data_IF_060097201933
#
_entry.id   IF_060097201933
#
_cell.length_a   1.000
_cell.length_b   1.000
_cell.length_c   1.000
_cell.angle_alpha   90.00
_cell.angle_beta   90.00
_cell.angle_gamma   90.00
#
_symmetry.space_group_name_H-M   'P 1'
#
loop_
_entity.id
_entity.type
_entity.pdbx_description
1 polymer ?
#
# COMPACT_ATOMS: atom_id res chain seq x y z
N UNK A 1 -4.83 -16.40 -22.56
CA UNK A 1 -3.20 -16.96 -22.20
C UNK A 1 -3.61 -17.51 -21.24
N UNK A 2 -2.88 -18.75 -20.92
CA UNK A 2 -2.61 -19.51 -19.77
C UNK A 2 -1.87 -19.22 -18.92
N UNK A 3 -1.51 -19.44 -17.71
CA UNK A 3 -0.55 -19.05 -16.98
C UNK A 3 1.15 -19.39 -17.42
N UNK A 4 0.54 -20.56 -17.68
CA UNK A 4 2.44 -21.21 -18.28
C UNK A 4 2.59 -19.93 -19.66
N UNK A 5 2.44 -19.84 -20.36
CA UNK A 5 2.08 -19.18 -21.77
C UNK A 5 2.74 -17.58 -21.23
N UNK A 6 1.86 -16.94 -20.16
CA UNK A 6 2.23 -15.71 -19.33
C UNK A 6 3.47 -15.77 -19.40
N UNK A 7 4.28 -17.13 -18.06
CA UNK A 7 5.50 -16.94 -17.67
C UNK A 7 6.14 -17.00 -18.56
N UNK A 8 6.06 -17.69 -20.02
CA UNK A 8 7.05 -17.54 -21.43
C UNK A 8 6.85 -16.66 -21.61
N UNK A 9 5.42 -15.45 -21.75
CA UNK A 9 6.03 -14.47 -22.52
C UNK A 9 6.87 -13.33 -21.33
N UNK A 10 6.34 -13.22 -19.93
CA UNK A 10 7.49 -12.99 -19.18
C UNK A 10 8.88 -12.50 -19.48
N UNK A 11 9.15 -14.01 -18.92
CA UNK A 11 10.65 -14.36 -19.18
C UNK A 11 11.39 -13.65 -20.81
N UNK A 12 10.67 -13.59 -21.73
CA UNK A 12 11.28 -13.05 -23.38
C UNK A 12 10.89 -11.48 -22.93
N UNK A 13 9.85 -11.15 -22.30
CA UNK A 13 9.88 -9.29 -22.64
C UNK A 13 10.49 -8.75 -21.46
N UNK A 14 10.59 -9.48 -20.35
CA UNK A 14 11.02 -9.35 -18.76
C UNK A 14 12.34 -9.99 -18.31
N UNK A 15 13.99 -9.69 -18.92
CA UNK A 15 14.67 -10.90 -18.59
C UNK A 15 15.36 -10.56 -17.05
N UNK A 16 15.28 -9.58 -16.54
CA UNK A 16 15.35 -9.31 -15.46
C UNK A 16 14.14 -9.90 -14.33
N UNK A 17 13.00 -10.64 -14.98
CA UNK A 17 11.92 -10.30 -13.78
C UNK A 17 11.94 -12.07 -13.43
N UNK A 18 11.84 -12.06 -12.24
CA UNK A 18 11.38 -13.51 -10.95
C UNK A 18 9.42 -13.65 -11.56
N UNK A 19 9.04 -14.74 -12.26
CA UNK A 19 7.57 -15.16 -12.25
C UNK A 19 7.45 -16.10 -11.17
N UNK A 20 6.39 -16.07 -10.71
CA UNK A 20 5.89 -17.62 -10.42
C UNK A 20 4.39 -17.31 -10.58
N UNK A 21 4.08 -18.76 -10.71
CA UNK A 21 2.86 -19.36 -10.50
C UNK A 21 1.99 -20.15 -9.47
N UNK A 22 0.60 -19.45 -9.54
CA UNK A 22 0.21 -20.32 -7.77
C UNK A 22 -1.26 -19.83 -8.67
N UNK A 23 -1.86 -21.86 -8.68
CA UNK A 23 -3.20 -21.64 -8.95
C UNK A 23 -3.80 -20.84 -9.93
N UNK A 24 -4.50 -19.93 -9.60
CA UNK A 24 -5.12 -19.15 -10.77
C UNK A 24 -4.52 -17.43 -10.96
N UNK A 25 -2.97 -17.74 -10.31
CA UNK A 25 -2.58 -16.35 -10.04
C UNK A 25 -1.15 -16.41 -10.22
N UNK A 26 -0.69 -15.42 -11.14
CA UNK A 26 0.71 -15.30 -11.79
C UNK A 26 1.21 -14.50 -11.10
N UNK A 27 2.39 -14.26 -10.48
CA UNK A 27 2.85 -13.30 -10.03
C UNK A 27 4.46 -12.68 -10.70
N UNK A 28 4.50 -11.64 -11.24
CA UNK A 28 5.94 -11.07 -11.74
C UNK A 28 6.47 -10.34 -10.84
N UNK A 29 7.44 -10.79 -10.45
CA UNK A 29 8.75 -9.40 -9.42
C UNK A 29 10.16 -9.23 -10.64
N UNK A 30 9.54 -7.30 -10.57
CA UNK A 30 10.69 -6.96 -11.33
C UNK A 30 11.39 -5.98 -11.14
N UNK A 31 12.95 -5.55 -11.04
CA UNK A 31 13.19 -4.52 -11.00
C UNK A 31 12.66 -2.85 -10.93
N UNK A 32 12.94 -1.91 -10.48
CA UNK A 32 12.05 -0.79 -10.13
C UNK A 32 11.96 -0.15 -11.77
N UNK A 33 13.35 -0.26 -12.31
CA UNK A 33 13.51 0.40 -13.85
C UNK A 33 12.87 -0.49 -14.89
N UNK A 34 12.25 -1.88 -14.89
CA UNK A 34 11.30 -2.97 -15.67
C UNK A 34 9.65 -2.22 -15.41
N UNK A 35 9.52 -1.57 -14.10
CA UNK A 35 7.97 -1.36 -13.58
C UNK A 35 6.95 -1.31 -14.75
N UNK A 36 6.91 -0.10 -15.82
CA UNK A 36 6.06 0.47 -17.04
C UNK A 36 6.41 -0.80 -18.12
N UNK A 37 7.69 -1.10 -17.68
CA UNK A 37 7.66 -2.32 -19.27
C UNK A 37 6.72 -3.36 -18.77
N UNK A 38 7.15 -3.79 -17.52
CA UNK A 38 6.23 -4.98 -17.28
C UNK A 38 4.65 -4.68 -16.78
N UNK A 39 4.04 -3.43 -16.67
CA UNK A 39 2.63 -2.86 -16.84
C UNK A 39 2.29 -2.99 -18.16
N UNK A 40 3.30 -2.28 -19.31
CA UNK A 40 2.86 -2.61 -20.70
C UNK A 40 2.72 -3.70 -20.91
N UNK A 41 2.97 -5.00 -20.64
CA UNK A 41 3.79 -6.05 -20.89
C UNK A 41 2.35 -6.94 -20.46
N UNK A 42 1.99 -6.64 -19.43
CA UNK A 42 0.62 -7.36 -18.30
C UNK A 42 -0.49 -6.57 -19.43
N UNK A 43 -0.60 -5.84 -19.50
CA UNK A 43 -1.76 -4.56 -20.41
C UNK A 43 -1.96 -5.53 -22.19
N UNK A 44 -0.93 -5.23 -22.90
CA UNK A 44 -1.16 -5.03 -24.57
C UNK A 44 -0.59 -6.93 -24.78
N UNK A 45 0.41 -6.79 -24.16
CA UNK A 45 0.46 -8.73 -24.70
C UNK A 45 -0.12 -9.64 -23.84
N UNK A 46 -0.19 -9.89 -22.69
CA UNK A 46 -1.08 -10.55 -21.54
C UNK A 46 -2.43 -10.34 -21.51
N UNK A 47 -3.06 -9.21 -21.88
CA UNK A 47 -4.14 -9.53 -22.41
C UNK A 47 -4.89 -8.94 -20.51
N UNK A 48 -3.90 -8.58 -19.62
CA UNK A 48 -4.60 -7.97 -18.17
C UNK A 48 -4.87 -6.92 -18.31
N UNK A 49 -5.65 -6.08 -18.85
CA UNK A 49 -5.91 -4.24 -19.03
C UNK A 49 -6.80 -4.24 -17.89
N UNK A 50 -7.64 -4.81 -17.46
CA UNK A 50 -8.33 -4.49 -16.11
C UNK A 50 -7.33 -4.64 -14.91
N UNK A 51 -7.64 -2.63 -14.67
CA UNK A 51 -6.78 -2.57 -13.84
C UNK A 51 -7.93 -2.73 -12.15
N UNK A 52 -7.31 -3.21 -11.20
CA UNK A 52 -8.37 -4.13 -10.04
C UNK A 52 -7.53 -2.82 -8.89
N UNK A 53 -6.54 -2.88 -8.10
CA UNK A 53 -5.76 -2.08 -7.36
C UNK A 53 -4.53 -2.08 -7.28
N UNK A 54 -3.56 -0.98 -7.01
CA UNK A 54 -2.23 -0.81 -6.40
C UNK A 54 -2.24 -0.56 -5.01
N UNK A 55 -1.28 -0.97 -4.45
CA UNK A 55 -0.81 -0.49 -3.38
C UNK A 55 1.00 -0.74 -3.09
N UNK A 56 1.19 -0.90 -1.57
CA UNK A 56 2.26 -0.97 -1.26
C UNK A 56 2.29 -2.24 -0.04
N UNK A 57 3.45 -2.81 0.30
CA UNK A 57 4.08 -3.43 1.57
C UNK A 57 5.17 -2.86 2.34
N UNK A 58 5.21 -2.25 3.25
CA UNK A 58 6.27 -2.21 4.37
C UNK A 58 7.23 -3.57 4.54
N UNK A 59 7.83 -4.08 3.98
CA UNK A 59 9.11 -4.90 3.83
C UNK A 59 10.16 -4.88 5.03
N UNK A 60 10.07 -3.79 5.29
CA UNK A 60 11.17 -3.03 6.53
C UNK A 60 12.25 -2.86 5.52
N UNK A 61 13.62 -3.64 5.99
CA UNK A 61 14.84 -3.53 5.55
C UNK A 61 14.85 -3.71 4.23
N UNK A 62 13.85 -4.57 3.82
CA UNK A 62 14.27 -4.45 2.56
C UNK A 62 13.71 -3.31 1.49
N UNK A 63 12.69 -2.81 2.02
CA UNK A 63 11.98 -1.60 1.38
C UNK A 63 10.74 -1.52 1.60
N UNK A 64 9.76 -0.76 0.80
CA UNK A 64 8.62 -0.84 0.09
C UNK A 64 8.39 -1.67 -1.52
N UNK A 65 7.54 -2.99 -1.04
CA UNK A 65 7.01 -3.60 -2.26
C UNK A 65 5.55 -2.87 -2.51
N UNK A 66 5.84 -2.29 -4.05
CA UNK A 66 4.71 -2.16 -4.83
C UNK A 66 4.14 -3.14 -5.43
N UNK A 67 2.91 -3.24 -5.25
CA UNK A 67 2.30 -4.55 -6.21
C UNK A 67 0.79 -3.56 -6.39
N UNK A 68 0.75 -4.03 -7.90
CA UNK A 68 -0.53 -3.91 -8.74
C UNK A 68 -1.22 -4.80 -9.21
N UNK A 69 -2.34 -5.31 -8.79
CA UNK A 69 -3.47 -6.66 -9.62
C UNK A 69 -3.99 -5.97 -10.99
N UNK A 70 -3.89 -6.88 -11.50
CA UNK A 70 -4.06 -6.62 -12.86
C UNK A 70 -5.06 -8.26 -13.33
N UNK A 71 -5.97 -7.85 -14.06
CA UNK A 71 -6.78 -8.83 -14.23
C UNK A 71 -7.59 -8.73 -15.80
N UNK A 72 -7.17 -10.33 -16.96
CA UNK A 72 -8.10 -10.44 -18.02
C UNK A 72 -9.13 -11.00 -17.95
N UNK A 73 -10.66 -10.15 -18.00
CA UNK A 73 -11.62 -10.89 -18.40
C UNK A 73 -11.80 -11.57 -19.31
N UNK A 74 -11.56 -11.70 -20.27
CA UNK A 74 -11.45 -12.90 -21.61
C UNK A 74 -10.74 -14.04 -21.29
N UNK A 75 -9.45 -14.49 -19.94
CA UNK A 75 -8.88 -15.31 -20.51
C UNK A 75 -9.30 -16.03 -18.79
N UNK A 76 -9.60 -15.22 -17.90
CA UNK A 76 -10.20 -14.99 -16.34
C UNK A 76 -8.40 -15.64 -15.79
N UNK A 77 -7.52 -14.69 -16.01
CA UNK A 77 -6.69 -14.68 -15.76
C UNK A 77 -6.11 -13.46 -14.47
N UNK A 78 -5.37 -13.81 -12.97
CA UNK A 78 -5.35 -12.64 -12.36
C UNK A 78 -3.37 -13.15 -12.22
N UNK A 79 -3.52 -11.56 -12.29
CA UNK A 79 -1.73 -11.19 -12.49
C UNK A 79 -1.61 -10.39 -11.50
N UNK A 80 -0.29 -10.72 -10.89
CA UNK A 80 0.22 -9.29 -9.99
C UNK A 80 1.34 -8.83 -10.58
N UNK A 81 1.74 -7.63 -10.23
CA UNK A 81 2.90 -7.40 -11.03
C UNK A 81 3.81 -6.48 -9.54
N UNK A 82 4.51 -6.65 -9.06
CA UNK A 82 5.24 -6.45 -8.39
C UNK A 82 6.75 -5.56 -8.33
N UNK A 83 7.27 -4.51 -7.64
CA UNK A 83 8.54 -4.07 -7.34
C UNK A 83 9.21 -3.58 -6.45
N UNK A 84 10.07 -3.78 -6.00
CA UNK A 84 10.77 -3.41 -4.51
C UNK A 84 11.50 -1.59 -4.59
N UNK A 85 10.95 -0.77 -3.81
CA UNK A 85 11.61 0.30 -4.17
C UNK A 85 12.31 0.57 -2.37
N UNK A 86 13.60 1.45 -2.48
CA UNK A 86 14.36 1.60 -1.45
C UNK A 86 13.48 2.43 -0.33
N UNK A 87 13.49 2.70 0.88
CA UNK A 87 12.40 3.00 1.55
C UNK A 87 13.20 5.00 1.94
N UNK A 88 14.56 4.89 1.82
CA UNK A 88 15.23 6.59 1.29
C UNK A 88 15.09 6.51 0.00
N UNK A 89 14.50 5.99 -0.94
CA UNK A 89 14.63 6.64 -2.40
C UNK A 89 13.32 5.84 -2.86
N UNK A 90 11.91 6.37 -2.58
CA UNK A 90 10.72 5.30 -2.44
C UNK A 90 10.18 6.02 -3.70
N UNK A 91 10.96 6.15 -5.05
CA UNK A 91 10.26 6.70 -6.28
C UNK A 91 10.18 5.78 -6.93
N UNK A 92 8.83 5.61 -7.85
CA UNK A 92 8.39 4.98 -9.47
C UNK A 92 7.41 5.44 -10.27
N UNK A 93 7.99 5.08 -11.23
CA UNK A 93 7.16 5.97 -12.66
C UNK A 93 5.65 5.72 -12.49
N UNK A 94 4.68 6.93 -12.43
CA UNK A 94 3.46 6.47 -12.55
C UNK A 94 2.78 5.76 -13.34
N UNK A 95 2.02 5.01 -12.79
CA UNK A 95 1.30 4.06 -13.93
C UNK A 95 0.23 4.57 -14.73
N UNK A 96 -0.33 5.98 -14.11
CA UNK A 96 -1.74 6.44 -15.09
C UNK A 96 -1.89 6.63 -16.55
N UNK A 97 -0.41 6.59 -17.68
CA UNK A 97 -0.36 6.67 -19.06
C UNK A 97 -1.17 5.53 -19.02
N UNK A 98 -1.07 4.42 -18.24
CA UNK A 98 -1.29 2.97 -18.78
C UNK A 98 -2.76 2.47 -18.45
N UNK A 99 -2.77 2.93 -17.07
CA UNK A 99 -4.07 2.67 -16.20
C UNK A 99 -4.71 4.17 -15.61
N UNK A 100 -5.79 4.56 -16.07
CA UNK A 100 -6.12 5.45 -15.31
C UNK A 100 -7.07 5.54 -14.00
N UNK A 101 -7.49 4.49 -13.60
CA UNK A 101 -7.65 3.91 -12.37
C UNK A 101 -6.87 4.08 -11.41
N UNK A 102 -5.28 4.01 -11.80
CA UNK A 102 -4.31 4.10 -10.63
C UNK A 102 -3.96 5.26 -10.51
N UNK A 103 -4.41 6.21 -10.65
CA UNK A 103 -4.32 7.59 -10.08
C UNK A 103 -5.29 7.50 -8.56
N UNK A 104 -5.82 7.11 -8.40
CA UNK A 104 -6.45 7.05 -7.20
C UNK A 104 -5.84 6.33 -6.42
N UNK A 105 -4.97 4.83 -6.66
CA UNK A 105 -4.70 3.79 -5.79
C UNK A 105 -2.91 4.93 -5.33
N UNK A 106 -2.34 5.51 -6.57
CA UNK A 106 -1.30 6.19 -6.27
C UNK A 106 -1.28 7.04 -5.24
N UNK A 107 -2.31 7.73 -4.89
CA UNK A 107 -2.66 8.71 -4.18
C UNK A 107 -2.70 8.40 -2.84
N UNK A 108 -3.89 7.13 -2.65
CA UNK A 108 -3.60 6.29 -1.31
C UNK A 108 -2.30 5.67 -1.11
N UNK A 109 -1.67 5.42 -1.97
CA UNK A 109 -0.73 4.73 -2.11
C UNK A 109 0.58 5.86 -1.06
N UNK A 110 0.91 6.84 -1.80
CA UNK A 110 1.85 7.93 -1.59
C UNK A 110 1.38 8.75 0.10
N UNK A 111 -0.03 8.61 0.20
CA UNK A 111 -0.37 8.99 1.49
C UNK A 111 0.20 7.79 2.73
N UNK A 112 0.08 6.64 2.06
CA UNK A 112 -0.20 5.59 3.54
C UNK A 112 1.14 4.55 3.57
N UNK A 113 2.29 5.16 2.52
CA UNK A 113 3.41 4.39 2.39
C UNK A 113 4.52 5.82 1.96
N UNK A 114 4.09 6.86 1.54
CA UNK A 114 4.79 7.60 0.91
C UNK A 114 5.76 7.10 -0.08
N UNK A 115 5.04 6.43 -1.05
CA UNK A 115 5.93 6.30 -2.25
C UNK A 115 5.75 7.29 -3.26
N UNK A 116 6.55 8.23 -3.94
CA UNK A 116 6.30 9.07 -5.19
C UNK A 116 6.37 8.18 -6.51
N UNK A 117 5.06 9.10 -7.26
CA UNK A 117 5.09 8.69 -8.29
C UNK A 117 5.15 9.28 -9.19
N UNK A 118 6.38 9.51 -9.89
CA UNK A 118 6.66 10.35 -10.76
C UNK A 118 5.87 10.51 -12.04
N UNK A 119 5.84 11.49 -12.62
CA UNK A 119 4.98 11.81 -13.39
C UNK A 119 3.39 11.90 -13.76
N UNK A 120 3.01 11.53 -12.09
CA UNK A 120 1.67 11.55 -11.43
C UNK A 120 0.84 13.23 -11.93
N UNK A 121 -0.44 12.85 -12.43
CA UNK A 121 -0.65 14.11 -12.76
C UNK A 121 -1.36 15.19 -11.27
N UNK A 122 -1.50 14.75 -10.17
CA UNK A 122 -1.24 15.07 -8.78
C UNK A 122 -1.35 14.51 -7.75
N UNK A 123 -0.39 14.15 -7.01
CA UNK A 123 -0.59 13.61 -5.82
C UNK A 123 -0.72 14.35 -4.38
N UNK A 124 -2.25 15.31 -4.54
CA UNK A 124 -2.97 15.56 -3.74
C UNK A 124 -3.55 14.86 -2.01
N UNK A 125 -3.45 15.07 -0.82
CA UNK A 125 -3.88 14.10 -0.37
C UNK A 125 -5.39 13.67 -0.49
N UNK A 126 -5.83 12.54 -0.22
CA UNK A 126 -7.27 11.36 -0.35
C UNK A 126 -7.74 11.06 0.81
N UNK A 127 -7.09 10.62 1.71
CA UNK A 127 -7.84 10.09 2.55
C UNK A 127 -7.48 10.97 4.02
N UNK A 128 -6.57 11.18 4.04
CA UNK A 128 -6.04 12.31 5.57
C UNK A 128 -6.34 13.22 5.41
N UNK A 129 -6.59 14.03 7.08
CA UNK A 129 -6.71 15.08 7.03
C UNK A 129 -5.94 16.35 6.65
N UNK A 130 -6.21 17.29 6.43
CA UNK A 130 -4.84 18.88 6.34
C UNK A 130 -3.95 18.61 7.21
N UNK A 131 -2.74 18.53 6.99
CA UNK A 131 -1.62 18.24 8.29
C UNK A 131 -1.60 17.20 8.86
N UNK A 132 -1.95 16.18 8.50
CA UNK A 132 -1.19 14.76 8.98
C UNK A 132 0.06 14.72 8.93
N UNK A 133 1.00 14.30 9.93
CA UNK A 133 2.28 13.79 9.36
C UNK A 133 2.47 12.19 9.66
N UNK A 134 3.12 12.27 8.41
CA UNK A 134 3.36 10.79 8.33
C UNK A 134 2.71 9.73 7.47
N UNK A 135 3.19 8.34 7.79
CA UNK A 135 2.55 7.47 7.00
C UNK A 135 2.13 6.35 7.65
N UNK A 136 0.83 6.28 8.01
CA UNK A 136 0.20 5.61 8.79
C UNK A 136 0.60 3.85 8.67
N UNK A 137 0.41 3.24 7.12
CA UNK A 137 0.83 1.89 7.27
C UNK A 137 2.19 1.36 6.93
N UNK A 138 3.16 2.65 7.32
CA UNK A 138 4.69 2.31 7.62
C UNK A 138 4.56 1.63 8.56
N UNK A 139 5.37 0.54 9.27
CA UNK A 139 5.96 -0.45 10.56
C UNK A 139 6.40 0.47 11.30
N UNK A 140 7.12 1.60 11.20
CA UNK A 140 7.49 2.49 11.80
C UNK A 140 6.94 3.79 12.59
N UNK A 141 5.82 3.79 11.93
CA UNK A 141 4.59 5.27 12.30
C UNK A 141 4.50 4.56 14.05
N UNK A 142 3.76 5.40 14.53
CA UNK A 142 3.37 5.07 16.02
C UNK A 142 2.18 4.92 16.12
N UNK A 143 1.42 4.50 16.46
CA UNK A 143 0.06 3.84 16.26
C UNK A 143 -0.60 4.48 17.63
N UNK A 144 0.05 4.49 18.39
CA UNK A 144 -0.38 5.26 20.31
C UNK A 144 0.58 6.26 19.86
N UNK A 145 -1.12 7.36 20.53
CA UNK A 145 -0.46 9.02 20.67
C UNK A 145 -0.10 8.50 22.57
N UNK A 146 1.38 8.69 22.58
CA UNK A 146 1.88 8.33 24.64
C UNK A 146 1.05 9.61 24.57
N UNK A 147 0.61 11.13 24.10
CA UNK A 147 0.23 12.16 24.39
C UNK A 147 -1.20 12.11 24.85
N UNK A 148 -1.58 12.46 26.23
CA UNK A 148 -2.90 12.67 26.39
C UNK A 148 -3.28 13.80 25.91
N UNK A 149 -3.67 14.17 24.61
CA UNK A 149 -4.30 15.37 24.57
C UNK A 149 -6.11 15.47 24.71
N UNK A 150 -6.03 16.57 25.58
CA UNK A 150 -7.37 16.70 26.20
C UNK A 150 -8.42 16.60 25.00
N UNK A 151 -9.54 16.24 25.08
CA UNK A 151 -10.74 16.01 24.15
C UNK A 151 -10.89 17.50 23.71
N UNK A 152 -11.10 18.01 22.33
CA UNK A 152 -11.32 19.30 22.11
C UNK A 152 -12.31 19.58 22.36
N UNK A 153 -13.54 18.80 22.00
CA UNK A 153 -15.01 18.72 21.96
C UNK A 153 -15.76 18.34 23.34
N UNK A 154 -16.07 18.18 24.17
CA UNK A 154 -16.15 17.90 25.70
C UNK A 154 -17.12 18.41 26.43
N UNK A 155 -17.34 19.53 26.28
CA UNK A 155 -17.82 20.42 26.77
C UNK A 155 -19.43 21.52 25.82
N UNK A 156 -20.21 21.10 26.33
CA UNK A 156 -21.66 22.16 26.30
C UNK A 156 -21.10 23.33 26.85
N UNK A 157 -21.67 24.26 26.59
CA UNK A 157 -21.70 25.54 27.16
C UNK A 157 -22.40 25.71 28.69
N UNK A 158 -22.05 25.58 29.43
CA UNK A 158 -22.25 25.86 30.86
C UNK A 158 -22.28 23.70 31.81
N UNK A 159 -21.43 23.11 31.20
CA UNK A 159 -20.91 21.73 31.86
C UNK A 159 -19.55 22.01 32.73
N UNK A 160 -19.97 21.90 34.17
CA UNK A 160 -18.66 22.07 35.34
C UNK A 160 -18.07 21.00 35.08
N UNK A 161 -16.85 20.55 34.95
CA UNK A 161 -15.55 19.71 35.16
C UNK A 161 -15.98 19.30 36.17
N UNK A 162 -16.54 17.86 36.04
CA UNK A 162 -16.15 17.20 37.14
C UNK A 162 -14.75 16.54 37.41
N UNK A 163 -14.35 16.32 38.27
CA UNK A 163 -13.33 16.30 39.02
C UNK A 163 -13.11 14.72 38.66
N UNK A 164 -11.47 14.68 37.77
CA UNK A 164 -11.65 13.45 37.23
C UNK A 164 -11.12 11.98 38.20
N UNK A 165 -12.29 11.70 38.00
CA UNK A 165 -12.05 10.20 39.15
C UNK A 165 -11.12 9.50 38.32
N UNK A 166 -10.20 8.73 39.02
CA UNK A 166 -8.90 7.60 38.24
C UNK A 166 -9.51 6.98 38.09
N UNK A 167 -9.79 6.58 36.64
CA UNK A 167 -10.55 5.11 35.92
C UNK A 167 -9.32 4.23 36.39
N UNK A 168 -10.01 3.42 37.06
CA UNK A 168 -9.71 1.99 37.55
C UNK A 168 -9.28 1.19 36.37
N UNK A 169 -8.37 1.03 36.14
CA UNK A 169 -7.60 0.13 34.71
C UNK A 169 -8.54 -1.23 34.30
N UNK A 170 -9.22 -1.35 33.90
CA UNK A 170 -9.86 -2.65 33.86
C UNK A 170 -9.21 -3.42 33.04
N UNK A 171 -8.66 -4.46 33.62
CA UNK A 171 -7.50 -5.50 33.10
C UNK A 171 -8.33 -6.19 32.05
N UNK A 172 -8.73 -6.97 31.12
CA UNK A 172 -9.27 -7.78 30.80
C UNK A 172 -8.94 -9.25 31.75
N UNK A 173 -9.84 -9.94 31.37
CA UNK A 173 -9.90 -11.62 32.23
C UNK A 173 -8.50 -12.29 31.39
N UNK A 174 -7.75 -12.86 32.40
CA UNK A 174 -6.29 -13.61 31.75
C UNK A 174 -5.07 -12.77 31.74
N UNK A 175 -5.35 -11.43 31.81
CA UNK A 175 -4.10 -10.74 31.82
C UNK A 175 -3.81 -10.27 33.58
N UNK A 176 -2.31 -11.16 33.67
CA UNK A 176 -1.81 -10.67 35.00
C UNK A 176 -1.59 -8.95 35.28
N UNK A 177 -2.24 -9.27 36.67
CA UNK A 177 -1.87 -8.28 37.43
C UNK A 177 -0.68 -7.27 37.21
N UNK A 178 -0.20 -5.92 37.06
CA UNK A 178 0.56 -5.19 36.53
C UNK A 178 1.45 -5.65 35.45
N UNK A 179 0.42 -5.89 34.10
CA UNK A 179 0.72 -5.43 32.83
C UNK A 179 0.34 -4.18 31.92
N UNK A 180 0.91 -3.78 31.20
CA UNK A 180 2.34 -3.98 30.66
C UNK A 180 3.55 -3.88 32.08
N UNK A 181 4.60 -4.76 32.08
CA UNK A 181 5.65 -3.93 32.93
C UNK A 181 6.00 -2.73 32.27
N UNK A 182 6.70 -2.12 33.11
CA UNK A 182 7.39 -0.75 33.48
C UNK A 182 8.07 -0.57 32.20
#
# INVERSE_FOLDING_TARGET
MTGGELLAGAAHHLPGARCVAEEDMVTIDVPREDWLAALSFARDTAGCDFFDWLTAVDEQDKGLAVVVHLYSIEDRQHLLVRTLVPTDDPVLPTATPLFRGAAWAERETHEMFGVVFDGHPGLAPLLLPEGFEGHPLRKDFPLAARAAQDWPGAREPGERAAPARPRRRLVPPGVPEGWPPP
#
